data_IF_007722814873
#
_entry.id   IF_007722814873
#
_cell.length_a   1.000
_cell.length_b   1.000
_cell.length_c   1.000
_cell.angle_alpha   90.00
_cell.angle_beta   90.00
_cell.angle_gamma   90.00
#
_symmetry.space_group_name_H-M   'P 1'
#
loop_
_entity.id
_entity.type
_entity.pdbx_description
1 polymer ?
#
# COMPACT_ATOMS: atom_id res chain seq x y z
N UNK A 1 6.25 -18.17 -21.13
CA UNK A 1 6.29 -16.65 -21.29
C UNK A 1 5.42 -15.81 -20.34
N UNK A 2 5.75 -14.63 -20.31
CA UNK A 2 5.15 -13.68 -19.02
C UNK A 2 4.12 -13.30 -19.81
N UNK A 3 2.39 -12.76 -19.68
CA UNK A 3 1.58 -12.76 -20.33
C UNK A 3 1.60 -11.05 -20.06
N UNK A 4 1.54 -10.95 -18.27
CA UNK A 4 1.75 -9.68 -18.01
C UNK A 4 2.46 -8.99 -16.76
N UNK A 5 3.24 -8.17 -16.19
CA UNK A 5 3.80 -7.72 -15.09
C UNK A 5 3.36 -6.14 -14.06
N UNK A 6 3.04 -6.56 -13.39
CA UNK A 6 2.45 -5.59 -12.11
C UNK A 6 3.78 -5.29 -11.23
N UNK A 7 3.92 -3.86 -10.89
CA UNK A 7 4.54 -3.17 -9.90
C UNK A 7 3.48 -2.79 -8.69
N UNK A 8 3.78 -3.57 -7.55
CA UNK A 8 3.07 -3.56 -5.89
C UNK A 8 3.31 -2.86 -5.05
N UNK A 9 2.62 -2.22 -4.81
CA UNK A 9 3.28 -0.66 -3.03
C UNK A 9 3.06 -0.95 -2.18
N UNK A 10 2.79 -0.95 -0.96
CA UNK A 10 2.74 -0.95 -0.03
C UNK A 10 2.91 0.33 0.83
N UNK A 11 1.43 0.26 1.69
CA UNK A 11 1.84 1.45 3.33
C UNK A 11 2.76 2.78 2.56
N UNK A 12 2.47 3.63 1.85
CA UNK A 12 2.66 4.89 1.70
C UNK A 12 3.00 5.46 2.76
N UNK A 13 1.69 6.35 3.34
CA UNK A 13 1.13 7.08 4.79
C UNK A 13 1.73 8.42 4.31
N UNK A 14 1.47 8.75 2.96
CA UNK A 14 1.26 10.80 2.78
C UNK A 14 0.88 11.23 3.71
N UNK A 15 1.46 12.60 4.47
CA UNK A 15 2.21 12.93 3.72
C UNK A 15 3.93 12.45 4.48
N UNK A 16 4.36 11.58 5.44
CA UNK A 16 4.83 11.61 6.21
C UNK A 16 5.54 10.21 5.82
N UNK A 17 5.82 9.64 4.43
CA UNK A 17 6.14 8.79 3.91
C UNK A 17 8.21 9.12 3.56
N UNK A 18 8.81 8.20 3.11
CA UNK A 18 10.28 8.10 2.84
C UNK A 18 10.36 8.58 1.29
N UNK A 19 10.98 9.54 0.95
CA UNK A 19 10.99 10.08 -0.62
C UNK A 19 11.49 9.50 -1.25
N UNK A 20 13.21 9.26 -0.55
CA UNK A 20 13.97 8.09 -1.19
C UNK A 20 13.17 6.90 -1.97
N UNK A 21 12.42 6.48 -1.02
CA UNK A 21 11.68 5.18 -1.56
C UNK A 21 11.03 4.99 -2.03
N UNK A 22 9.95 6.27 -2.16
CA UNK A 22 8.86 6.55 -3.16
C UNK A 22 9.89 6.69 -4.56
N UNK A 23 11.34 7.39 -4.25
CA UNK A 23 11.45 8.12 -5.96
C UNK A 23 12.26 6.40 -6.30
N UNK A 24 13.00 5.73 -5.36
CA UNK A 24 13.18 4.47 -6.01
C UNK A 24 11.66 3.45 -6.80
N UNK A 25 10.80 3.92 -6.07
CA UNK A 25 9.58 2.96 -6.76
C UNK A 25 9.35 3.80 -8.08
N UNK A 26 9.51 5.20 -8.19
CA UNK A 26 9.15 5.95 -9.62
C UNK A 26 10.30 5.44 -10.50
N UNK A 27 11.28 5.15 -9.88
CA UNK A 27 12.29 4.66 -11.09
C UNK A 27 12.06 3.59 -11.60
N UNK A 28 11.68 2.36 -10.83
CA UNK A 28 11.95 1.67 -11.12
C UNK A 28 10.45 0.80 -12.03
N UNK A 29 9.66 1.51 -11.65
CA UNK A 29 8.33 2.06 -13.01
C UNK A 29 8.70 2.19 -14.44
N UNK A 30 9.49 3.04 -14.04
CA UNK A 30 10.23 3.70 -15.67
C UNK A 30 11.16 2.93 -16.60
N UNK A 31 11.89 1.91 -15.81
CA UNK A 31 12.80 0.31 -16.31
C UNK A 31 12.12 0.13 -16.23
N UNK A 32 10.96 -0.49 -15.69
CA UNK A 32 9.99 -1.90 -15.30
C UNK A 32 9.25 -1.75 -16.83
N UNK A 33 8.64 -0.67 -16.97
CA UNK A 33 7.36 -0.39 -17.67
C UNK A 33 6.20 -1.14 -17.26
N UNK A 34 5.99 -1.26 -16.00
CA UNK A 34 4.42 -2.82 -15.97
C UNK A 34 3.42 -2.47 -16.60
N UNK A 35 2.43 -3.67 -16.93
CA UNK A 35 1.78 -3.52 -17.45
C UNK A 35 0.62 -2.97 -16.47
N UNK A 36 0.77 -2.96 -15.11
CA UNK A 36 -0.33 -3.03 -14.36
C UNK A 36 0.12 -2.16 -12.95
N UNK A 37 -0.69 -1.08 -12.21
CA UNK A 37 -0.01 -1.36 -10.91
C UNK A 37 -0.91 -0.79 -9.92
N UNK A 38 -0.66 -1.99 -8.81
CA UNK A 38 -1.65 -2.57 -7.63
C UNK A 38 -0.93 -1.69 -6.51
N UNK A 39 -1.69 -0.65 -5.84
CA UNK A 39 -1.80 -0.10 -4.59
C UNK A 39 -2.43 -0.84 -3.63
N UNK A 40 -1.70 -0.88 -2.48
CA UNK A 40 -2.22 -2.14 -1.64
C UNK A 40 -3.02 -1.16 -0.34
N UNK A 41 -3.24 -0.16 -0.19
CA UNK A 41 -3.46 0.69 0.65
C UNK A 41 -2.55 1.30 1.79
N UNK A 42 -3.38 2.10 2.73
CA UNK A 42 -2.64 3.21 4.01
C UNK A 42 -1.55 4.09 2.76
N UNK A 43 -2.53 4.60 1.62
CA UNK A 43 -2.12 5.68 0.99
C UNK A 43 -1.84 7.33 1.78
N UNK A 44 -2.75 7.44 2.82
CA UNK A 44 -2.59 8.52 3.69
C UNK A 44 -2.13 8.29 5.01
N UNK A 45 -1.86 8.98 5.89
CA UNK A 45 -1.34 8.75 7.36
C UNK A 45 -2.77 8.80 8.11
N UNK A 46 -3.34 9.79 7.60
CA UNK A 46 -5.15 10.91 7.87
C UNK A 46 -5.34 10.57 9.50
N UNK A 47 -3.97 11.04 9.72
CA UNK A 47 -3.80 11.80 11.48
C UNK A 47 -4.72 12.44 12.01
N UNK A 48 -5.59 13.52 11.08
CA UNK A 48 -6.68 14.16 11.57
C UNK A 48 -8.09 14.09 12.05
N UNK A 49 -8.24 12.29 11.66
CA UNK A 49 -9.43 11.27 11.77
C UNK A 49 -8.85 9.96 12.54
N UNK A 50 -7.70 10.07 12.93
CA UNK A 50 -6.77 8.55 13.08
C UNK A 50 -7.79 8.22 14.54
N UNK A 51 -8.37 6.64 14.63
CA UNK A 51 -8.83 6.45 15.18
C UNK A 51 -8.06 6.11 16.66
N UNK A 52 -6.88 6.09 15.99
CA UNK A 52 -5.77 5.47 17.09
C UNK A 52 -5.32 6.39 18.13
N UNK A 53 -4.97 7.84 17.55
CA UNK A 53 -4.91 9.49 17.97
C UNK A 53 -6.10 9.57 18.85
N UNK A 54 -7.06 9.30 18.62
CA UNK A 54 -8.28 9.77 19.19
C UNK A 54 -9.00 8.64 20.37
N UNK A 55 -8.33 7.90 20.17
CA UNK A 55 -8.45 6.36 21.31
C UNK A 55 -9.10 6.80 22.92
N UNK A 56 -9.73 6.63 23.13
CA UNK A 56 -10.73 7.19 24.44
C UNK A 56 -10.68 8.88 24.67
N UNK A 57 -10.97 9.55 23.46
CA UNK A 57 -10.37 11.11 24.09
C UNK A 57 -11.60 11.51 23.14
N UNK A 58 -12.00 13.07 23.54
CA UNK A 58 -12.89 14.01 23.06
C UNK A 58 -12.53 14.20 21.35
N UNK A 59 -13.12 13.76 20.47
CA UNK A 59 -13.14 14.12 18.96
C UNK A 59 -12.89 15.80 19.14
N UNK A 60 -12.10 16.54 18.36
CA UNK A 60 -12.29 17.91 17.90
C UNK A 60 -13.72 18.40 17.12
N UNK A 61 -14.22 19.54 17.49
CA UNK A 61 -14.97 19.72 16.76
C UNK A 61 -15.07 20.25 15.28
N UNK A 62 -15.45 19.71 14.15
CA UNK A 62 -15.52 19.65 12.81
C UNK A 62 -14.94 20.97 12.70
N UNK A 63 -15.28 21.99 13.28
CA UNK A 63 -14.63 23.66 12.51
C UNK A 63 -13.34 23.66 12.77
N UNK A 64 -12.60 23.01 13.85
CA UNK A 64 -11.06 22.53 14.19
C UNK A 64 -10.34 21.51 13.24
N UNK A 65 -11.36 20.46 13.14
CA UNK A 65 -10.94 19.02 12.65
C UNK A 65 -10.94 19.73 10.70
N UNK A 66 -12.17 20.01 10.29
CA UNK A 66 -12.02 19.67 8.73
C UNK A 66 -10.24 21.00 7.86
N UNK A 67 -10.17 22.06 8.25
CA UNK A 67 -8.87 22.58 7.93
C UNK A 67 -7.63 21.27 8.01
N UNK A 68 -7.62 20.46 9.06
CA UNK A 68 -6.57 19.28 9.14
C UNK A 68 -6.69 18.70 7.81
N UNK A 69 -8.48 18.15 7.72
CA UNK A 69 -8.75 17.23 6.91
C UNK A 69 -8.49 17.88 5.81
N UNK A 70 -8.75 18.85 5.17
CA UNK A 70 -8.65 19.19 4.21
C UNK A 70 -6.97 18.99 3.56
N UNK A 71 -6.45 19.49 4.77
CA UNK A 71 -4.83 19.76 4.27
C UNK A 71 -4.43 18.57 4.54
N UNK A 72 -4.62 17.18 5.02
CA UNK A 72 -3.94 16.56 4.58
C UNK A 72 -4.83 15.57 3.01
N UNK A 73 -5.69 15.88 3.08
CA UNK A 73 -6.21 15.21 1.84
C UNK A 73 -5.41 16.27 0.16
N UNK A 74 -5.19 17.65 0.54
CA UNK A 74 -3.98 18.19 -0.47
C UNK A 74 -2.93 17.03 -0.11
N UNK A 75 -2.36 16.74 0.72
CA UNK A 75 -1.08 16.74 1.19
C UNK A 75 -0.29 14.85 -0.06
N UNK A 76 -2.25 14.28 0.61
CA UNK A 76 -1.98 13.38 -0.13
C UNK A 76 -2.34 12.90 -1.30
N UNK A 77 -2.71 13.74 -2.10
CA UNK A 77 -3.34 14.20 -3.67
C UNK A 77 -2.09 14.36 -4.42
N UNK A 78 -0.59 15.26 -3.73
CA UNK A 78 0.40 15.61 -4.03
C UNK A 78 1.09 14.14 -4.33
N UNK A 79 0.88 13.69 -3.06
CA UNK A 79 1.57 11.93 -2.94
C UNK A 79 1.13 11.26 -4.11
N UNK A 80 0.16 11.22 -4.32
CA UNK A 80 -1.04 10.16 -5.60
C UNK A 80 0.02 10.97 -6.65
N UNK A 81 -0.13 12.01 -7.31
CA UNK A 81 0.40 12.89 -8.59
C UNK A 81 1.71 12.74 -8.77
N UNK A 82 2.92 12.06 -8.31
CA UNK A 82 3.60 11.39 -7.93
C UNK A 82 3.72 10.35 -9.00
N UNK A 83 3.25 9.35 -8.30
CA UNK A 83 2.62 8.30 -8.89
C UNK A 83 2.22 8.39 -10.30
N UNK A 84 0.93 9.25 -10.57
CA UNK A 84 0.25 9.34 -11.44
C UNK A 84 1.27 9.69 -12.82
N UNK A 85 2.29 10.33 -12.39
CA UNK A 85 3.09 11.45 -13.04
C UNK A 85 3.80 10.58 -14.21
N UNK A 86 4.06 9.36 -13.40
CA UNK A 86 4.91 8.03 -14.16
C UNK A 86 4.16 7.26 -14.61
N UNK A 87 3.48 6.83 -14.03
CA UNK A 87 2.47 6.02 -14.74
C UNK A 87 1.96 6.15 -16.24
N UNK A 88 1.51 7.42 -16.19
CA UNK A 88 1.13 8.43 -17.47
C UNK A 88 2.09 7.99 -17.98
N UNK A 89 3.16 8.53 -18.43
CA UNK A 89 4.50 8.64 -18.64
C UNK A 89 4.90 7.21 -19.41
N UNK A 90 5.09 5.87 -18.51
CA UNK A 90 4.62 4.78 -19.22
C UNK A 90 3.64 3.99 -19.61
N UNK A 91 2.81 4.48 -19.87
CA UNK A 91 1.28 4.40 -20.19
C UNK A 91 1.00 2.63 -19.58
N UNK A 92 0.96 2.93 -18.07
CA UNK A 92 0.41 1.88 -17.61
C UNK A 92 -1.12 2.50 -17.44
N UNK A 93 -1.94 1.44 -18.20
CA UNK A 93 -3.08 1.40 -17.98
C UNK A 93 -4.23 0.79 -17.24
N UNK A 94 -3.55 -0.28 -16.19
CA UNK A 94 -3.92 -1.12 -15.56
C UNK A 94 -3.74 -0.62 -13.86
N UNK A 95 -4.96 0.23 -13.27
CA UNK A 95 -4.30 0.67 -11.84
C UNK A 95 -5.01 0.37 -11.33
N UNK A 96 -4.76 -0.35 -10.11
CA UNK A 96 -5.11 -0.87 -9.21
C UNK A 96 -5.52 -0.20 -7.74
N UNK A 97 -6.22 -0.17 -6.99
CA UNK A 97 -6.12 0.64 -5.45
C UNK A 97 -7.11 -0.27 -4.64
N UNK A 98 -6.28 -0.37 -3.54
CA UNK A 98 -7.07 -1.09 -2.50
C UNK A 98 -7.01 -0.30 -1.40
N UNK A 99 -8.26 -0.17 -0.17
CA UNK A 99 -8.30 0.56 0.75
C UNK A 99 -7.90 0.03 1.72
N UNK A 100 -6.84 0.78 2.97
CA UNK A 100 -6.21 0.55 3.78
C UNK A 100 -7.14 0.95 5.23
N UNK A 101 -6.27 0.09 6.18
CA UNK A 101 -7.08 0.61 7.38
C UNK A 101 -7.14 2.26 8.21
N UNK A 102 -6.23 2.45 7.37
CA UNK A 102 -6.02 4.23 7.99
C UNK A 102 -6.99 5.04 7.06
N UNK A 103 -7.06 4.44 5.46
CA UNK A 103 -8.16 5.21 4.60
C UNK A 103 -9.68 5.01 4.89
N UNK A 104 -9.76 4.01 5.43
CA UNK A 104 -11.28 3.94 6.05
C UNK A 104 -11.60 4.82 7.61
N UNK A 105 -10.32 5.38 8.10
CA UNK A 105 -10.77 5.95 9.15
C UNK A 105 -11.17 7.85 8.07
N UNK A 106 -10.96 7.75 7.14
CA UNK A 106 -11.77 9.17 6.21
C UNK A 106 -13.33 8.54 6.12
N UNK A 107 -13.17 7.41 5.55
CA UNK A 107 -14.69 6.65 5.15
C UNK A 107 -15.60 6.78 6.23
N UNK A 108 -15.42 5.80 6.69
CA UNK A 108 -16.20 5.15 7.86
C UNK A 108 -15.91 5.69 8.94
N UNK A 109 -14.70 6.40 9.50
CA UNK A 109 -14.45 7.13 10.98
C UNK A 109 -15.05 8.65 10.50
N UNK A 110 -14.48 9.40 9.86
CA UNK A 110 -15.04 11.09 9.45
C UNK A 110 -16.30 10.99 8.74
N UNK A 111 -16.71 10.45 7.77
CA UNK A 111 -17.66 10.43 6.76
C UNK A 111 -19.29 10.09 7.53
N UNK A 112 -18.76 8.63 8.30
CA UNK A 112 -19.69 8.60 8.97
C UNK A 112 -20.73 9.15 10.28
N UNK A 113 -19.59 9.82 10.67
CA UNK A 113 -19.79 10.52 11.85
C UNK A 113 -20.44 12.42 11.43
N UNK A 114 -20.56 12.64 10.14
CA UNK A 114 -21.21 13.66 9.15
C UNK A 114 -21.55 13.31 7.77
N UNK A 115 -22.45 12.62 8.12
CA UNK A 115 -23.45 11.94 6.86
C UNK A 115 -23.25 13.20 5.41
N UNK A 116 -23.29 14.07 5.49
CA UNK A 116 -23.08 15.30 4.61
C UNK A 116 -22.09 15.64 4.02
N UNK A 117 -20.85 14.88 4.66
CA UNK A 117 -19.62 14.92 3.97
C UNK A 117 -19.30 13.84 3.19
N UNK A 118 -19.79 13.11 2.37
CA UNK A 118 -19.63 12.30 1.36
C UNK A 118 -18.58 12.49 0.33
N UNK A 119 -18.42 13.61 0.25
CA UNK A 119 -17.14 13.91 -1.01
C UNK A 119 -16.15 13.74 -0.02
N UNK A 120 -15.73 13.70 1.23
CA UNK A 120 -14.15 13.43 1.99
C UNK A 120 -14.11 11.84 2.16
N UNK A 121 -15.05 10.77 1.73
CA UNK A 121 -14.68 9.52 1.51
C UNK A 121 -13.64 8.96 0.67
N UNK A 122 -12.27 8.12 1.25
CA UNK A 122 -11.28 8.62 0.73
C UNK A 122 -11.47 7.73 -1.19
N UNK A 123 -12.39 7.29 -1.52
CA UNK A 123 -12.46 7.32 -3.11
C UNK A 123 -12.41 8.88 -3.65
N UNK A 124 -13.79 9.36 -2.87
CA UNK A 124 -13.48 10.60 -3.45
C UNK A 124 -12.53 11.76 -3.35
N UNK A 125 -12.36 11.58 -2.25
CA UNK A 125 -11.09 12.71 -1.87
C UNK A 125 -9.72 12.43 -2.67
N UNK A 126 -9.40 11.53 -2.67
CA UNK A 126 -8.28 11.14 -3.55
C UNK A 126 -8.64 10.68 -4.85
N UNK A 127 -9.83 10.80 -5.60
CA UNK A 127 -10.21 11.11 -7.01
C UNK A 127 -10.33 9.88 -7.00
N UNK A 128 -9.59 8.94 -7.28
CA UNK A 128 -9.50 7.23 -7.57
C UNK A 128 -10.36 6.96 -8.78
N UNK A 129 -11.47 7.31 -9.48
CA UNK A 129 -11.88 6.93 -10.35
C UNK A 129 -11.94 7.91 -11.35
N UNK A 130 -11.05 9.11 -11.37
CA UNK A 130 -10.92 10.30 -12.21
C UNK A 130 -9.37 9.79 -12.51
N UNK A 131 -8.81 9.35 -12.12
CA UNK A 131 -7.56 8.91 -12.06
C UNK A 131 -7.05 7.80 -13.16
N UNK A 132 -8.94 7.28 -12.88
CA UNK A 132 -7.94 5.78 -13.72
C UNK A 132 -7.77 4.51 -12.85
N UNK A 133 -8.12 4.84 -11.63
CA UNK A 133 -7.91 3.67 -10.90
C UNK A 133 -9.17 2.92 -10.64
N UNK A 134 -8.95 1.46 -10.29
CA UNK A 134 -10.10 0.15 -10.10
C UNK A 134 -10.11 0.37 -8.53
N UNK A 135 -11.08 0.56 -8.06
CA UNK A 135 -11.00 1.21 -6.71
C UNK A 135 -11.59 -0.53 -5.34
N UNK A 136 -11.07 -1.07 -4.74
CA UNK A 136 -11.60 -1.85 -3.86
C UNK A 136 -11.56 -1.01 -2.60
N UNK A 137 -12.59 -1.54 -1.94
CA UNK A 137 -12.43 -1.06 -0.70
C UNK A 137 -12.23 -2.20 0.47
N UNK A 138 -11.84 -1.60 1.58
CA UNK A 138 -11.14 -2.55 2.56
C UNK A 138 -11.77 -3.88 2.70
N UNK A 139 -10.93 -4.94 3.04
CA UNK A 139 -10.87 -6.40 3.21
C UNK A 139 -11.56 -6.72 1.72
N UNK A 140 -11.45 -5.90 0.81
CA UNK A 140 -12.29 -6.63 -0.61
C UNK A 140 -10.95 -7.00 -1.32
N UNK A 141 -10.64 -8.46 -1.67
CA UNK A 141 -9.44 -9.08 -2.17
C UNK A 141 -9.81 -8.24 -3.72
N UNK A 142 -8.51 -8.16 -4.48
CA UNK A 142 -8.35 -8.09 -6.00
C UNK A 142 -7.63 -9.40 -6.19
N UNK A 143 -8.53 -10.03 -7.06
CA UNK A 143 -7.70 -11.04 -7.80
C UNK A 143 -7.38 -11.40 -8.99
N UNK A 144 -5.86 -11.79 -9.74
CA UNK A 144 -4.99 -11.17 -10.69
C UNK A 144 -4.65 -12.91 -10.87
N UNK A 145 -5.21 -13.68 -12.00
CA UNK A 145 -4.82 -14.95 -11.80
C UNK A 145 -4.90 -15.73 -10.73
N UNK A 146 -3.99 -16.78 -10.07
CA UNK A 146 -3.98 -17.58 -8.91
C UNK A 146 -3.73 -16.74 -8.06
N UNK A 147 -3.57 -15.42 -7.60
CA UNK A 147 -2.89 -14.65 -6.58
C UNK A 147 -4.14 -13.24 -6.35
N UNK A 148 -4.45 -13.32 -4.63
CA UNK A 148 -5.19 -12.32 -4.43
C UNK A 148 -4.18 -10.80 -3.92
N UNK A 149 -4.82 -10.16 -4.03
CA UNK A 149 -4.07 -8.79 -3.06
C UNK A 149 -5.17 -8.17 -2.05
N UNK A 150 -4.69 -7.90 -1.20
CA UNK A 150 -5.45 -7.49 0.05
C UNK A 150 -4.10 -6.19 0.91
N UNK A 151 -5.04 -5.09 1.25
CA UNK A 151 -4.38 -4.51 2.59
C UNK A 151 -3.70 -5.25 3.00
N UNK A 152 -3.90 -6.20 4.06
CA UNK A 152 -3.52 -6.65 5.31
C UNK A 152 -4.85 -6.70 6.28
N UNK A 153 -4.65 -8.02 7.22
CA UNK A 153 -5.74 -7.91 8.69
C UNK A 153 -4.95 -8.78 9.92
N UNK A 154 -3.77 -9.03 9.71
CA UNK A 154 -3.12 -9.74 10.99
C UNK A 154 -2.16 -8.92 11.59
N UNK A 155 -1.28 -8.27 12.13
CA UNK A 155 -0.06 -7.97 12.89
C UNK A 155 0.20 -8.89 13.91
N UNK A 156 0.58 -10.09 13.44
CA UNK A 156 1.00 -11.09 14.76
C UNK A 156 2.26 -11.36 14.72
N UNK A 157 3.52 -11.94 15.01
CA UNK A 157 4.70 -12.01 14.98
C UNK A 157 5.20 -12.98 13.29
N UNK A 158 3.64 -13.96 12.99
CA UNK A 158 3.73 -14.78 12.02
C UNK A 158 2.93 -14.26 11.24
N UNK A 159 2.58 -12.85 11.14
CA UNK A 159 1.55 -12.73 10.15
C UNK A 159 1.05 -13.12 8.73
N UNK A 160 2.61 -13.63 8.03
CA UNK A 160 2.16 -14.38 6.56
C UNK A 160 1.78 -15.62 7.10
N UNK A 161 2.28 -16.61 8.05
CA UNK A 161 1.63 -18.02 8.07
C UNK A 161 0.09 -17.59 8.42
N UNK A 162 -0.02 -16.69 9.12
CA UNK A 162 -1.67 -16.54 9.97
C UNK A 162 -2.80 -16.04 8.61
N UNK A 163 -2.01 -14.84 7.17
CA UNK A 163 -2.81 -14.71 6.73
C UNK A 163 -3.60 -15.85 5.33
N UNK A 164 -2.11 -16.70 5.67
CA UNK A 164 -2.47 -17.81 4.64
C UNK A 164 -3.03 -18.70 5.17
N UNK A 165 -3.13 -19.31 6.38
CA UNK A 165 -3.86 -19.74 7.08
C UNK A 165 -5.71 -19.52 6.78
N UNK A 166 -5.58 -18.51 7.21
CA UNK A 166 -7.06 -17.52 7.18
C UNK A 166 -7.69 -17.76 6.22
N UNK A 167 -6.70 -17.30 4.64
CA UNK A 167 -7.46 -16.82 3.17
C UNK A 167 -7.42 -17.88 2.70
N UNK A 168 -6.27 -19.41 3.14
CA UNK A 168 -6.13 -20.61 2.16
C UNK A 168 -5.97 -20.42 1.18
N UNK A 169 -5.23 -19.13 0.17
CA UNK A 169 -4.75 -18.91 -1.15
C UNK A 169 -3.70 -17.97 -0.94
N UNK A 170 -3.38 -18.18 -2.14
CA UNK A 170 -1.88 -16.83 -2.64
C UNK A 170 -2.59 -15.96 -2.02
N UNK A 171 -1.84 -14.88 -1.48
CA UNK A 171 -1.99 -13.77 -0.86
C UNK A 171 -0.61 -12.67 -0.62
N UNK A 172 -0.81 -11.47 -1.75
CA UNK A 172 -0.08 -10.52 -1.64
C UNK A 172 -0.71 -9.51 -0.56
N UNK A 173 0.11 -8.56 0.70
CA UNK A 173 -0.11 -8.38 1.39
C UNK A 173 0.79 -6.79 1.71
N UNK A 174 -0.08 -6.04 2.06
CA UNK A 174 0.71 -4.88 2.94
C UNK A 174 0.92 -4.38 4.80
N UNK A 175 0.42 -3.58 5.19
CA UNK A 175 -0.50 -3.29 6.99
C UNK A 175 0.19 -3.49 7.47
N UNK A 176 1.46 -4.42 8.12
CA UNK A 176 3.04 -4.89 8.81
C UNK A 176 4.43 -3.82 8.58
N UNK A 177 4.24 -3.20 7.10
CA UNK A 177 5.38 -2.64 6.84
C UNK A 177 6.65 -3.83 7.35
N UNK A 178 6.63 -4.64 7.21
CA UNK A 178 7.97 -5.89 6.97
C UNK A 178 7.83 -6.67 6.34
N UNK A 179 8.86 -7.48 6.06
CA UNK A 179 8.88 -8.67 5.26
C UNK A 179 8.86 -9.73 5.33
N UNK A 180 8.14 -10.84 5.40
CA UNK A 180 7.41 -11.79 5.44
C UNK A 180 7.23 -12.52 4.27
N UNK A 181 7.23 -13.54 4.12
CA UNK A 181 7.39 -14.55 3.03
C UNK A 181 6.58 -15.87 4.20
N UNK A 182 5.95 -17.13 3.62
CA UNK A 182 5.48 -18.30 4.16
C UNK A 182 4.55 -19.08 3.00
N UNK A 183 4.93 -20.52 2.94
CA UNK A 183 4.42 -21.23 2.04
C UNK A 183 3.58 -22.66 2.77
N UNK A 184 2.86 -22.97 2.47
CA UNK A 184 2.36 -24.58 2.53
C UNK A 184 2.18 -25.17 1.32
N UNK A 185 2.13 -26.89 1.46
CA UNK A 185 1.94 -27.45 0.51
C UNK A 185 0.91 -28.10 1.02
N UNK A 186 -0.25 -28.23 0.01
CA UNK A 186 -1.71 -28.88 0.64
C UNK A 186 -1.88 -29.88 -1.03
N UNK A 187 -1.92 -31.20 -0.42
CA UNK A 187 -2.09 -32.21 -1.38
C UNK A 187 -2.61 -32.14 -2.45
N UNK A 188 -4.39 -31.91 -2.52
CA UNK A 188 -4.92 -31.64 -3.85
C UNK A 188 -4.84 -29.98 -4.43
N UNK A 189 -4.36 -29.49 -3.98
CA UNK A 189 -3.95 -27.70 -4.40
C UNK A 189 -2.57 -27.24 -4.64
N UNK A 190 -1.70 -28.43 -4.63
CA UNK A 190 0.16 -27.93 -4.17
C UNK A 190 0.18 -26.77 -3.47
N UNK A 191 1.76 -26.27 -3.87
CA UNK A 191 1.97 -25.07 -2.85
C UNK A 191 1.09 -23.36 -2.79
N UNK A 192 0.87 -22.84 -1.93
CA UNK A 192 0.33 -22.09 -2.05
C UNK A 192 1.29 -21.02 -0.91
N UNK A 193 1.44 -19.42 -1.28
CA UNK A 193 2.17 -19.06 -0.19
C UNK A 193 1.63 -17.10 0.05
N UNK A 194 1.65 -16.56 0.93
CA UNK A 194 1.81 -15.38 1.62
C UNK A 194 3.01 -14.62 1.52
N UNK A 195 3.15 -13.16 1.19
CA UNK A 195 3.88 -12.24 1.13
C UNK A 195 3.46 -11.23 1.33
N UNK A 196 4.21 -10.35 2.51
CA UNK A 196 4.49 -9.03 3.37
C UNK A 196 5.35 -8.31 1.97
N UNK A 197 4.69 -6.80 1.61
CA UNK A 197 5.61 -6.09 0.56
C UNK A 197 6.57 -4.78 1.54
N UNK A 198 6.56 -4.79 2.67
CA UNK A 198 7.46 -3.53 3.78
C UNK A 198 6.33 -2.70 3.80
N UNK A 199 7.15 -1.22 3.59
CA UNK A 199 6.34 -0.12 3.14
C UNK A 199 7.02 1.02 2.24
N UNK A 200 6.75 2.27 2.42
CA UNK A 200 7.13 3.29 2.09
C UNK A 200 7.25 4.57 2.87
N UNK A 201 6.49 4.19 3.64
CA UNK A 201 6.53 5.28 5.32
C UNK A 201 7.78 5.72 5.62
N UNK A 202 8.15 6.66 6.10
CA UNK A 202 9.22 7.26 6.84
C UNK A 202 9.53 6.50 8.21
N UNK A 203 10.37 5.72 8.53
CA UNK A 203 10.20 4.71 9.93
C UNK A 203 11.27 5.67 10.91
N UNK A 204 11.90 6.63 10.53
CA UNK A 204 12.42 7.29 11.61
C UNK A 204 11.87 7.62 13.29
N UNK A 205 12.40 7.78 14.04
CA UNK A 205 11.67 7.95 15.42
C UNK A 205 10.82 9.37 15.42
N UNK A 206 10.95 10.36 15.17
CA UNK A 206 10.34 11.11 14.80
C UNK A 206 9.41 11.55 14.13
N UNK A 207 9.04 10.88 13.05
CA UNK A 207 7.64 10.25 12.32
C UNK A 207 7.00 9.16 13.40
N UNK A 208 7.83 8.41 14.08
CA UNK A 208 7.07 7.39 14.40
C UNK A 208 6.52 7.82 16.29
N UNK A 209 6.41 8.71 16.88
CA UNK A 209 6.52 9.06 18.27
C UNK A 209 6.05 8.08 19.11
N UNK A 210 4.73 7.60 18.60
CA UNK A 210 4.11 6.35 19.21
C UNK A 210 4.55 5.37 19.61
N UNK A 211 5.79 4.92 19.03
CA UNK A 211 6.19 3.73 19.34
C UNK A 211 7.17 3.37 20.84
N UNK A 212 7.44 4.93 21.33
CA UNK A 212 8.09 4.47 21.97
C UNK A 212 9.30 4.44 22.68
N UNK A 213 10.05 4.59 20.86
CA UNK A 213 11.89 3.75 21.21
C UNK A 213 11.21 2.27 21.12
N UNK A 214 10.20 1.52 20.61
CA UNK A 214 10.15 0.06 20.57
C UNK A 214 11.08 -0.15 19.65
N UNK A 215 11.99 -1.44 19.03
CA UNK A 215 12.29 -1.76 18.08
C UNK A 215 10.81 -2.44 16.89
N UNK A 216 11.39 -2.46 16.35
CA UNK A 216 10.01 -3.13 14.93
C UNK A 216 11.27 -3.29 13.53
N UNK A 217 10.35 -4.18 13.01
CA UNK A 217 11.11 -5.05 12.08
C UNK A 217 10.68 -4.63 10.47
N UNK A 218 10.20 -3.30 10.32
CA UNK A 218 9.63 -2.50 8.95
C UNK A 218 11.15 -2.44 8.21
N UNK A 219 10.44 -2.83 6.54
CA UNK A 219 11.44 -2.57 5.96
C UNK A 219 10.70 -1.52 4.41
N UNK A 220 11.89 -1.19 4.19
CA UNK A 220 11.33 -0.26 2.82
C UNK A 220 11.30 -1.22 1.86
N UNK A 221 10.15 -1.79 0.96
CA UNK A 221 10.39 -2.68 -0.22
C UNK A 221 8.97 -2.68 -1.14
N UNK A 222 8.72 -2.88 -2.12
CA UNK A 222 7.75 -3.31 -3.53
C UNK A 222 8.20 -4.60 -3.65
N UNK A 223 6.83 -4.74 -4.53
CA UNK A 223 6.61 -6.16 -5.29
C UNK A 223 6.69 -5.62 -6.96
N UNK A 224 7.48 -7.23 -7.44
CA UNK A 224 7.23 -7.43 -8.97
C UNK A 224 6.64 -8.49 -9.08
N UNK A 225 5.40 -8.56 -9.71
CA UNK A 225 5.00 -9.93 -10.18
C UNK A 225 4.53 -10.20 -11.57
N UNK A 226 5.26 -11.35 -11.29
CA UNK A 226 5.03 -11.92 -13.23
C UNK A 226 4.01 -12.67 -13.41
N UNK A 227 3.06 -13.25 -14.02
CA UNK A 227 1.45 -13.55 -14.51
C UNK A 227 2.16 -14.25 -15.53
N UNK A 228 1.87 -15.65 -15.72
CA UNK A 228 2.46 -16.49 -17.05
C UNK A 228 0.71 -16.46 -17.86
N UNK A 229 1.17 -17.06 -18.95
CA UNK A 229 -0.22 -17.52 -19.63
C UNK A 229 -1.38 -18.87 -18.75
N UNK A 230 -0.70 -19.62 -17.88
CA UNK A 230 -1.47 -20.98 -17.37
C UNK A 230 -1.72 -19.90 -16.19
N UNK A 231 -2.04 -18.57 -15.76
CA UNK A 231 -2.51 -18.21 -14.54
C UNK A 231 -1.48 -18.34 -13.55
N UNK A 232 -0.21 -19.28 -13.30
CA UNK A 232 1.13 -18.90 -12.51
C UNK A 232 1.44 -17.52 -12.34
N UNK A 233 2.28 -17.45 -11.27
CA UNK A 233 3.16 -15.91 -11.06
C UNK A 233 4.43 -16.70 -10.45
N UNK A 234 5.12 -15.20 -10.34
CA UNK A 234 6.20 -15.20 -9.62
C UNK A 234 6.33 -14.01 -8.97
N UNK A 235 6.24 -13.97 -7.50
CA UNK A 235 6.53 -12.63 -6.67
C UNK A 235 8.27 -12.42 -6.86
N UNK A 236 8.64 -10.85 -6.50
CA UNK A 236 9.88 -10.50 -6.09
C UNK A 236 9.87 -9.48 -5.20
N UNK A 237 9.85 -9.64 -4.08
CA UNK A 237 9.44 -8.43 -3.02
C UNK A 237 11.30 -7.56 -3.25
N UNK A 238 11.48 -6.65 -4.15
CA UNK A 238 12.43 -5.90 -3.89
C UNK A 238 12.81 -4.61 -2.37
N UNK A 239 13.60 -5.13 -2.14
CA UNK A 239 13.93 -4.67 -0.43
C UNK A 239 15.06 -3.06 -1.51
N UNK A 240 14.59 -2.06 -0.91
CA UNK A 240 15.25 -0.71 -0.43
C UNK A 240 16.02 -0.16 0.06
N UNK A 241 17.33 -0.14 0.53
CA UNK A 241 18.13 -0.05 1.64
C UNK A 241 18.64 1.41 1.50
N UNK A 242 18.67 2.12 2.34
CA UNK A 242 19.29 3.67 2.20
C UNK A 242 18.92 4.25 1.25
N UNK A 243 17.70 4.07 0.64
CA UNK A 243 17.00 5.05 -0.45
C UNK A 243 17.29 3.99 -1.59
N UNK A 244 18.41 2.55 -2.12
CA UNK A 244 18.58 2.62 -2.75
C UNK A 244 18.60 1.11 -3.36
N UNK A 245 18.20 0.37 -4.42
CA UNK A 245 18.12 -0.86 -4.36
C UNK A 245 18.50 -1.61 -5.84
N UNK A 246 18.44 -2.61 -6.46
CA UNK A 246 18.66 -3.06 -7.81
C UNK A 246 17.82 -4.13 -8.53
N UNK A 247 17.54 -3.96 -9.44
CA UNK A 247 16.45 -4.45 -10.08
C UNK A 247 17.19 -4.92 -11.77
N UNK A 248 17.31 -6.35 -11.26
CA UNK A 248 17.48 -7.03 -12.94
C UNK A 248 18.84 -6.34 -13.36
N UNK A 249 19.78 -6.15 -12.22
CA UNK A 249 21.40 -6.03 -12.33
C UNK A 249 21.42 -4.59 -12.39
N UNK A 250 20.23 -3.53 -12.71
CA UNK A 250 20.47 -2.20 -12.40
C UNK A 250 20.67 -1.37 -11.38
N UNK A 251 21.04 -0.49 -10.72
CA UNK A 251 21.08 0.14 -9.76
C UNK A 251 20.35 1.22 -9.70
N UNK A 252 19.18 1.22 -8.87
CA UNK A 252 18.35 2.22 -8.93
C UNK A 252 18.77 2.97 -7.22
N UNK A 253 18.69 4.49 -7.74
CA UNK A 253 19.06 5.46 -6.33
C UNK A 253 18.54 6.29 -6.45
N UNK A 254 17.17 6.09 -5.48
CA UNK A 254 16.37 7.30 -5.12
C UNK A 254 16.48 8.64 -4.38
N UNK A 255 17.61 8.51 -3.84
CA UNK A 255 18.11 10.27 -2.99
C UNK A 255 18.84 10.89 -3.82
N UNK A 256 18.83 10.63 -5.40
CA UNK A 256 19.16 12.06 -6.37
C UNK A 256 18.28 12.61 -6.97
#
# INVERSE_FOLDING_TARGET
MIKKRAIVIPDQHFPIHDQSAVNVVLQAIELIKPDAFINLGDVGEWESVSAWKYKGKKLPELEFQLPLVDKEIELVNEGIDQFDRVLDKCKVKERYILAGNHDEWLTYGFCDRYPYMKDYTFRKACRWDERGYKYFEYNQPLKLGKVNFIHGAYATTYHAKKHLEAYGSNIIYGHTHDIQRHSITKLDSGTIGAWSMGCLKDMSPQKNKWLRGRLHNWNHAFGIVDFFKNGNFKVEVVEITDGKTTVWGELIDGTK
#
